data_IF_458463305996
#
_entry.id   IF_458463305996
#
_cell.length_a   1.000
_cell.length_b   1.000
_cell.length_c   1.000
_cell.angle_alpha   90.00
_cell.angle_beta   90.00
_cell.angle_gamma   90.00
#
_symmetry.space_group_name_H-M   'P 1'
#
loop_
_entity.id
_entity.type
_entity.pdbx_description
1 polymer ?
#
# COMPACT_ATOMS: atom_id res chain seq x y z
N UNK A 1 -6.83 -6.84 3.52
CA UNK A 1 -8.58 -6.43 3.61
C UNK A 1 -9.28 -7.01 4.39
N UNK A 2 -9.27 -8.60 4.35
CA UNK A 2 -9.87 -9.17 5.02
C UNK A 2 -10.10 -8.64 6.52
N UNK A 3 -9.11 -8.55 7.28
CA UNK A 3 -9.05 -8.11 8.63
C UNK A 3 -10.08 -6.58 9.28
N UNK A 4 -9.92 -5.85 7.61
CA UNK A 4 -10.17 -4.44 7.94
C UNK A 4 -12.06 -4.45 7.52
N UNK A 5 -12.23 -5.57 6.98
CA UNK A 5 -13.86 -5.81 6.23
C UNK A 5 -14.21 -6.58 8.16
N UNK A 6 -13.46 -7.49 8.79
CA UNK A 6 -13.80 -7.99 10.24
C UNK A 6 -14.64 -7.18 11.21
N UNK A 7 -13.00 -6.11 11.43
CA UNK A 7 -13.20 -4.78 12.07
C UNK A 7 -14.45 -4.50 12.15
N UNK A 8 -14.42 -3.52 10.64
CA UNK A 8 -15.28 -2.74 10.39
C UNK A 8 -17.15 -3.29 10.54
N UNK A 9 -17.09 -4.76 10.10
CA UNK A 9 -18.26 -5.33 10.51
C UNK A 9 -19.54 -4.78 9.32
N UNK A 10 -19.00 -3.79 8.70
CA UNK A 10 -20.41 -2.57 7.81
C UNK A 10 -21.15 -2.01 8.70
N UNK A 11 -20.59 -2.12 9.77
CA UNK A 11 -20.98 -0.96 10.68
C UNK A 11 -20.74 0.17 10.72
N UNK A 12 -20.90 1.19 10.75
CA UNK A 12 -20.55 2.92 10.58
C UNK A 12 -20.08 3.29 12.44
N UNK A 13 -20.88 2.80 13.19
CA UNK A 13 -20.73 2.68 15.09
C UNK A 13 -19.29 1.99 15.13
N UNK A 14 -19.11 1.49 14.45
CA UNK A 14 -16.96 0.84 14.83
C UNK A 14 -16.16 1.34 14.94
N UNK A 15 -16.98 2.58 13.85
CA UNK A 15 -15.48 3.71 13.77
C UNK A 15 -15.84 4.51 15.13
N UNK A 16 -16.56 4.78 16.03
CA UNK A 16 -16.93 5.31 17.18
C UNK A 16 -15.55 5.06 18.00
N UNK A 17 -14.85 3.56 18.07
CA UNK A 17 -14.19 2.87 18.40
C UNK A 17 -12.77 2.77 18.34
N UNK A 18 -12.17 3.72 19.16
CA UNK A 18 -10.86 3.77 18.80
C UNK A 18 -9.71 2.64 19.00
N UNK A 19 -10.17 1.63 19.61
CA UNK A 19 -9.62 0.18 19.00
C UNK A 19 -9.72 -0.71 17.93
N UNK A 20 -10.88 0.30 17.52
CA UNK A 20 -10.88 -0.80 16.13
C UNK A 20 -10.79 0.19 15.13
N UNK A 21 -10.52 1.28 15.34
CA UNK A 21 -9.73 2.43 14.12
C UNK A 21 -7.92 1.91 13.92
N UNK A 22 -7.42 1.92 15.47
CA UNK A 22 -6.58 1.79 15.43
C UNK A 22 -6.08 0.74 15.09
N UNK A 23 -6.82 -0.36 14.63
CA UNK A 23 -6.74 -1.77 14.02
C UNK A 23 -7.04 -1.67 12.92
N UNK A 24 -8.11 -0.90 11.79
CA UNK A 24 -8.01 -0.68 10.02
C UNK A 24 -6.98 0.46 10.11
N UNK A 25 -6.66 1.24 11.19
CA UNK A 25 -5.23 2.15 10.23
C UNK A 25 -3.50 1.30 10.48
N UNK A 26 -3.39 0.48 11.07
CA UNK A 26 -2.75 -0.64 11.35
C UNK A 26 -2.50 -1.09 9.98
N UNK A 27 -3.72 -2.31 9.86
CA UNK A 27 -3.47 -2.70 8.61
C UNK A 27 -4.05 -1.97 6.85
N UNK A 28 -4.05 -0.72 7.21
CA UNK A 28 -3.56 0.11 5.90
C UNK A 28 -2.70 0.19 6.10
N UNK A 29 -1.59 0.80 6.59
CA UNK A 29 -0.53 0.91 6.79
C UNK A 29 0.64 0.30 6.34
N UNK A 30 0.21 -1.22 6.56
CA UNK A 30 0.67 -2.80 6.17
C UNK A 30 0.84 -2.74 5.02
N UNK A 31 -0.54 -2.32 4.53
CA UNK A 31 -1.01 -2.74 3.45
C UNK A 31 0.29 -1.41 2.09
N UNK A 32 0.16 -0.59 2.58
CA UNK A 32 0.77 0.66 2.18
C UNK A 32 2.76 0.01 2.48
N UNK A 33 3.25 -0.62 2.94
CA UNK A 33 4.37 -0.89 3.29
C UNK A 33 4.52 -2.08 2.80
N UNK A 34 4.12 -3.07 2.32
CA UNK A 34 4.34 -4.28 1.70
C UNK A 34 4.16 -3.52 0.41
N UNK A 35 3.26 -2.94 -0.21
CA UNK A 35 3.31 -2.43 -1.68
C UNK A 35 4.59 -1.50 -1.97
N UNK A 36 5.18 -0.77 -1.20
CA UNK A 36 6.99 -0.28 -1.56
C UNK A 36 7.49 -1.16 -1.30
N UNK A 37 7.50 -2.22 -0.49
CA UNK A 37 8.36 -3.62 -0.46
C UNK A 37 8.69 -3.95 -2.00
N UNK A 38 6.93 -4.48 -2.25
CA UNK A 38 7.15 -5.23 -3.75
C UNK A 38 7.77 -4.34 -5.28
N UNK A 39 7.22 -3.01 -4.81
CA UNK A 39 7.62 -1.59 -5.78
C UNK A 39 9.57 -1.59 -6.11
N UNK A 40 9.96 -1.58 -4.72
CA UNK A 40 11.27 -1.89 -4.47
C UNK A 40 11.93 -3.02 -5.57
N UNK A 41 11.09 -3.96 -4.77
CA UNK A 41 11.96 -5.54 -5.48
C UNK A 41 11.55 -5.62 -6.69
N UNK A 42 10.86 -5.02 -7.00
CA UNK A 42 10.49 -5.35 -8.55
C UNK A 42 11.47 -4.33 -9.61
N UNK A 43 11.81 -2.98 -9.05
CA UNK A 43 12.64 -1.99 -9.82
C UNK A 43 13.86 -2.76 -9.44
N UNK A 44 14.52 -3.30 -8.21
CA UNK A 44 15.98 -4.01 -8.25
C UNK A 44 16.29 -5.09 -9.03
N UNK A 45 14.97 -5.93 -8.78
CA UNK A 45 14.81 -7.44 -9.88
C UNK A 45 15.11 -7.62 -11.36
N UNK A 46 14.29 -6.41 -11.93
CA UNK A 46 14.48 -5.67 -13.23
C UNK A 46 15.59 -4.70 -13.81
N UNK A 47 16.09 -4.78 -12.71
CA UNK A 47 17.30 -3.18 -12.73
C UNK A 47 16.58 -2.09 -13.74
N UNK A 48 15.32 -1.40 -12.64
CA UNK A 48 14.94 -0.17 -13.18
C UNK A 48 15.80 1.31 -13.06
N UNK A 49 16.26 0.82 -11.96
CA UNK A 49 17.17 2.50 -11.62
C UNK A 49 17.09 1.68 -10.33
N UNK A 50 17.53 3.29 -9.43
CA UNK A 50 17.68 3.27 -7.75
C UNK A 50 16.99 3.82 -7.32
N UNK A 51 15.68 4.14 -7.05
CA UNK A 51 15.00 4.86 -6.29
C UNK A 51 15.47 5.33 -5.08
N UNK A 52 15.41 6.72 -5.06
CA UNK A 52 15.56 7.20 -3.82
C UNK A 52 14.41 7.55 -3.02
N UNK A 53 13.36 7.26 -3.03
CA UNK A 53 12.04 7.65 -2.46
C UNK A 53 10.83 6.10 -3.03
N UNK A 54 10.20 5.82 -2.03
CA UNK A 54 9.12 4.99 -2.31
C UNK A 54 8.31 5.51 -3.39
N UNK A 55 7.70 6.76 -3.90
CA UNK A 55 7.34 7.36 -4.90
C UNK A 55 7.96 7.02 -6.22
N UNK A 56 9.00 7.47 -6.18
CA UNK A 56 10.40 6.96 -7.21
C UNK A 56 10.23 5.70 -8.16
N UNK A 57 10.11 4.48 -6.65
CA UNK A 57 9.95 3.41 -7.01
C UNK A 57 8.91 3.18 -7.96
N UNK A 58 7.69 3.65 -7.41
CA UNK A 58 6.06 3.74 -8.19
C UNK A 58 6.43 4.74 -9.75
N UNK A 59 7.09 5.16 -10.39
CA UNK A 59 7.16 6.24 -10.92
C UNK A 59 8.46 5.17 -11.90
N UNK A 60 9.28 4.88 -11.43
CA UNK A 60 10.07 3.70 -12.28
C UNK A 60 8.79 2.34 -12.79
N UNK A 61 8.43 1.96 -11.77
CA UNK A 61 7.31 1.38 -12.41
C UNK A 61 6.21 1.31 -13.28
N UNK A 62 5.59 2.99 -13.83
CA UNK A 62 5.16 3.12 -14.73
C UNK A 62 5.88 3.61 -15.82
N UNK A 63 7.01 3.92 -15.44
CA UNK A 63 7.98 4.77 -16.62
C UNK A 63 8.19 2.83 -17.33
N UNK A 64 8.31 2.07 -16.47
CA UNK A 64 8.56 0.40 -17.58
C UNK A 64 7.19 0.01 -17.76
N UNK A 65 5.97 0.19 -17.70
CA UNK A 65 4.76 -0.19 -18.36
C UNK A 65 3.95 -0.94 -17.15
N UNK A 66 4.34 -1.65 -16.29
CA UNK A 66 4.45 -1.97 -15.42
C UNK A 66 3.07 -1.61 -14.11
N UNK A 67 3.52 -0.90 -14.09
CA UNK A 67 2.08 0.39 -13.07
C UNK A 67 1.18 1.38 -14.56
N UNK A 68 0.01 1.48 -13.84
CA UNK A 68 -0.64 2.08 -14.77
C UNK A 68 -0.42 3.49 -14.11
N UNK A 69 -0.30 4.76 -14.30
CA UNK A 69 -0.20 6.25 -14.36
C UNK A 69 -1.72 6.50 -13.23
N UNK A 70 -2.51 6.35 -13.56
CA UNK A 70 -4.17 6.53 -12.39
C UNK A 70 -3.43 5.73 -11.08
N UNK A 71 -3.22 4.83 -10.60
CA UNK A 71 -2.95 3.36 -9.76
C UNK A 71 -1.71 4.11 -8.67
N UNK A 72 -0.86 4.59 -9.72
CA UNK A 72 0.98 5.11 -8.89
C UNK A 72 0.37 6.22 -7.77
#
# INVERSE_FOLDING_TARGET
MKRIQDVYGNDPENLEDFTKQDSIILNIQRACEASIDLAMHIVAGKKLGLPQSSREAFDLLVTAGLLSADLA
#
